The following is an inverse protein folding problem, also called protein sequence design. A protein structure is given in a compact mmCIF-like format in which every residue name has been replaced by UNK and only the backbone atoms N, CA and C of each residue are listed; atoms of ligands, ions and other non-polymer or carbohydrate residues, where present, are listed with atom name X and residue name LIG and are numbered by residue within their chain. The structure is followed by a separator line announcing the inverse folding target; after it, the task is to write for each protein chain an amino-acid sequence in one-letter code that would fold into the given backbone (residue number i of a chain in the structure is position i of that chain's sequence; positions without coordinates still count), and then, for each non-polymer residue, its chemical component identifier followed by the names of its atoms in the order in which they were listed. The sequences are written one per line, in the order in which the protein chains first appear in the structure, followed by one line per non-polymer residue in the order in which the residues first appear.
data_IF_195088578268
#
_entry.id   IF_195088578268
#
_cell.length_a   1.000
_cell.length_b   1.000
_cell.length_c   1.000
_cell.angle_alpha   90.00
_cell.angle_beta   90.00
_cell.angle_gamma   90.00
#
_symmetry.space_group_name_H-M   'P 1'
#
loop_
_entity.id
_entity.type
_entity.pdbx_description
1 polymer ?
#
# COMPACT_ATOMS: atom_id res chain seq x y z
N UNK A 1 -17.22 11.46 7.90
CA UNK A 1 -17.58 10.25 8.04
C UNK A 1 -16.55 9.14 6.73
N UNK A 2 -15.20 8.78 6.75
CA UNK A 2 -14.31 7.94 5.88
C UNK A 2 -15.50 6.79 5.52
N UNK A 3 -15.77 6.60 3.60
CA UNK A 3 -16.35 6.09 3.25
C UNK A 3 -15.94 4.47 3.48
N UNK A 4 -16.82 3.38 4.29
CA UNK A 4 -16.33 2.21 4.15
C UNK A 4 -15.71 1.48 2.96
N UNK A 5 -16.37 1.67 1.61
CA UNK A 5 -15.96 1.22 0.74
C UNK A 5 -14.58 1.13 0.28
N UNK A 6 -13.62 2.38 0.96
CA UNK A 6 -12.56 2.24 0.62
C UNK A 6 -11.36 1.14 1.30
N UNK A 7 -11.89 0.47 2.62
CA UNK A 7 -11.42 -0.52 3.44
C UNK A 7 -11.37 -1.90 2.23
N UNK A 8 -13.55 -1.85 2.35
CA UNK A 8 -13.35 -3.30 1.52
C UNK A 8 -12.88 -3.45 0.63
N UNK A 9 -11.80 -2.74 -0.07
CA UNK A 9 -10.76 -2.74 -1.82
C UNK A 9 -9.45 -3.04 -0.59
N UNK A 10 -9.27 -3.39 0.20
CA UNK A 10 -7.97 -3.39 0.79
C UNK A 10 -7.79 -4.77 0.47
N UNK A 11 -6.23 -5.51 -0.03
CA UNK A 11 -6.34 -6.81 -0.09
C UNK A 11 -6.23 -6.92 -1.93
N UNK A 12 -7.09 -6.24 -2.58
CA UNK A 12 -8.28 -6.52 -3.66
C UNK A 12 -6.72 -5.54 -4.57
N UNK A 13 -6.26 -6.44 -5.95
CA UNK A 13 -5.48 -5.72 -7.07
C UNK A 13 -6.33 -6.11 -8.23
N UNK A 14 -6.52 -5.08 -9.24
CA UNK A 14 -7.00 -5.16 -10.45
C UNK A 14 -5.80 -5.77 -11.22
N UNK A 15 -6.01 -6.66 -12.08
CA UNK A 15 -5.33 -7.36 -12.99
C UNK A 15 -4.99 -7.36 -14.34
N UNK A 16 -5.13 -7.48 -15.45
CA UNK A 16 -5.36 -7.59 -16.82
C UNK A 16 -4.85 -8.75 -17.02
N UNK A 17 -5.58 -9.88 -18.08
CA UNK A 17 -5.12 -11.46 -18.36
C UNK A 17 -5.49 -11.40 -19.72
N UNK A 18 -4.48 -11.99 -20.62
CA UNK A 18 -5.19 -12.07 -22.19
C UNK A 18 -6.29 -13.42 -22.26
N UNK A 19 -5.66 -14.58 -21.13
CA UNK A 19 -6.41 -15.46 -21.16
C UNK A 19 -6.91 -16.07 -19.94
N UNK A 20 -7.47 -17.07 -19.66
CA UNK A 20 -8.21 -17.40 -18.29
C UNK A 20 -7.09 -18.25 -17.39
N UNK A 21 -6.09 -19.14 -18.35
CA UNK A 21 -5.34 -19.82 -17.92
C UNK A 21 -3.50 -18.74 -17.05
N UNK A 22 -3.68 -17.34 -18.03
CA UNK A 22 -3.03 -16.33 -17.21
C UNK A 22 -3.40 -15.62 -16.00
N UNK A 23 -4.80 -15.68 -16.34
CA UNK A 23 -5.52 -15.31 -14.92
C UNK A 23 -5.23 -15.95 -13.85
N UNK A 24 -5.13 -17.76 -13.75
CA UNK A 24 -5.53 -18.54 -13.38
C UNK A 24 -3.89 -18.43 -12.63
N UNK A 25 -2.31 -18.00 -13.64
CA UNK A 25 -1.07 -17.76 -13.12
C UNK A 25 -1.27 -16.90 -11.94
N UNK A 26 -1.82 -15.79 -12.50
CA UNK A 26 -1.92 -14.60 -11.77
C UNK A 26 -2.12 -14.70 -9.88
N UNK A 27 -3.74 -15.27 -10.26
CA UNK A 27 -4.00 -15.80 -9.11
C UNK A 27 -3.28 -16.77 -8.34
N UNK A 28 -2.55 -18.14 -8.23
CA UNK A 28 -1.57 -18.83 -7.69
C UNK A 28 -0.57 -17.79 -7.24
N UNK A 29 -0.05 -17.42 -7.95
CA UNK A 29 1.21 -16.33 -7.70
C UNK A 29 0.74 -15.19 -6.98
N UNK A 30 -0.72 -14.73 -6.47
CA UNK A 30 -0.91 -13.62 -5.71
C UNK A 30 -1.27 -14.34 -4.20
N UNK A 31 -2.12 -15.77 -4.16
CA UNK A 31 -1.81 -16.28 -3.15
C UNK A 31 -0.65 -16.71 -2.73
N UNK A 32 0.42 -17.25 -3.40
CA UNK A 32 1.66 -17.64 -2.59
C UNK A 32 2.75 -16.45 -2.33
N UNK A 33 2.21 -15.50 -2.67
CA UNK A 33 3.25 -14.14 -2.77
C UNK A 33 2.48 -13.37 -1.40
N UNK A 34 1.78 -13.21 -0.63
CA UNK A 34 0.86 -12.72 0.06
C UNK A 34 1.90 -12.11 1.09
N UNK A 35 1.69 -10.75 1.33
CA UNK A 35 2.50 -9.84 1.99
C UNK A 35 1.87 -9.18 2.84
N UNK A 36 1.20 -9.35 4.13
CA UNK A 36 0.40 -7.91 5.02
C UNK A 36 1.07 -6.88 4.71
N UNK A 37 2.56 -6.86 4.89
CA UNK A 37 3.30 -5.67 4.93
C UNK A 37 3.32 -4.84 3.35
N UNK A 38 2.59 -4.95 2.50
CA UNK A 38 2.21 -4.79 1.16
C UNK A 38 1.07 -3.92 1.29
N UNK A 39 -0.49 -4.64 1.64
CA UNK A 39 -1.38 -4.26 2.34
C UNK A 39 -1.42 -3.01 3.13
N UNK A 40 -0.24 -2.90 4.44
CA UNK A 40 -0.34 -1.98 4.84
C UNK A 40 0.59 -0.78 3.84
N UNK A 41 1.23 -0.94 3.39
CA UNK A 41 1.62 0.14 2.03
C UNK A 41 0.78 0.66 1.15
N UNK A 42 0.06 -0.24 0.66
CA UNK A 42 -1.49 0.12 0.16
C UNK A 42 -2.23 1.33 0.92
N UNK A 43 -2.32 0.64 2.35
CA UNK A 43 -3.34 1.62 3.36
C UNK A 43 -2.30 3.09 3.51
N UNK A 44 -1.49 2.83 3.72
CA UNK A 44 -0.45 4.34 3.19
C UNK A 44 -0.66 5.02 2.29
N UNK A 45 -0.68 4.78 0.99
CA UNK A 45 -0.99 5.36 -0.23
C UNK A 45 -2.14 5.80 -0.34
N UNK A 46 -3.51 5.02 -0.21
CA UNK A 46 -4.74 5.74 0.22
C UNK A 46 -4.82 7.01 0.99
N UNK A 47 -4.46 6.67 1.81
CA UNK A 47 -4.51 7.67 2.84
C UNK A 47 -3.70 9.18 2.63
N UNK A 48 -2.88 9.00 1.56
CA UNK A 48 -1.98 10.14 1.03
C UNK A 48 -2.84 10.84 0.32
N UNK A 49 -3.41 10.08 -0.36
CA UNK A 49 -4.48 10.54 -1.48
C UNK A 49 -5.57 11.15 -1.01
N UNK A 50 -5.75 11.16 0.33
CA UNK A 50 -7.27 12.24 1.02
C UNK A 50 -6.89 13.79 0.90
N UNK A 51 -7.85 14.39 0.93
CA UNK A 51 -8.28 16.03 1.17
C UNK A 51 -7.24 16.64 2.26
N UNK A 52 -6.28 17.39 2.47
CA UNK A 52 -6.04 17.71 3.48
C UNK A 52 -4.29 16.90 3.77
N UNK A 53 -3.76 15.76 3.23
CA UNK A 53 -2.85 15.26 3.66
C UNK A 53 -1.65 15.27 3.05
N UNK A 54 -1.34 15.97 1.68
CA UNK A 54 -0.26 16.57 1.15
C UNK A 54 1.08 16.79 2.01
N UNK A 55 0.87 17.74 2.94
CA UNK A 55 1.59 18.32 3.43
C UNK A 55 1.56 17.60 5.46
N UNK A 56 1.32 16.51 5.55
CA UNK A 56 0.99 15.29 6.25
C UNK A 56 2.53 15.19 6.58
N UNK A 57 3.07 14.92 8.04
CA UNK A 57 4.12 13.98 8.35
C UNK A 57 3.82 12.27 8.25
N UNK A 58 4.82 11.58 8.47
CA UNK A 58 4.56 9.76 8.53
C UNK A 58 3.48 9.94 9.77
N UNK A 59 3.46 10.45 11.02
CA UNK A 59 3.00 10.32 11.72
C UNK A 59 1.62 10.17 11.99
N UNK A 60 1.09 11.14 11.19
CA UNK A 60 -0.19 11.94 10.87
C UNK A 60 -0.78 10.88 9.42
N UNK A 61 0.29 10.46 8.68
CA UNK A 61 -0.40 9.54 7.46
C UNK A 61 -0.44 8.25 8.40
N UNK A 62 0.41 7.73 9.08
CA UNK A 62 0.12 6.39 9.61
C UNK A 62 -1.05 6.31 10.24
N UNK A 63 -1.39 7.28 11.10
CA UNK A 63 -2.76 7.40 12.40
C UNK A 63 -4.05 7.27 11.00
N UNK A 64 -3.76 7.92 9.92
CA UNK A 64 -4.65 8.34 9.04
C UNK A 64 -5.05 6.83 8.11
N UNK A 65 -3.83 5.84 7.97
CA UNK A 65 -3.98 4.62 7.45
C UNK A 65 -4.31 3.95 8.43
N UNK A 66 -4.43 4.35 9.47
CA UNK A 66 -5.03 3.00 10.92
C UNK A 66 -3.84 1.78 11.22
N UNK A 67 -2.19 2.42 10.91
CA UNK A 67 -1.46 1.48 11.43
C UNK A 67 -0.42 1.67 12.38
N UNK A 68 -0.04 0.42 13.27
CA UNK A 68 0.76 0.55 14.40
C UNK A 68 1.87 0.90 13.66
N UNK A 69 2.97 1.15 14.56
CA UNK A 69 4.02 2.08 14.63
C UNK A 69 5.54 0.65 13.77
N UNK A 70 4.84 -0.16 14.24
CA UNK A 70 5.26 -1.41 13.28
C UNK A 70 5.20 -1.96 12.34
N UNK A 71 3.78 -2.11 11.85
CA UNK A 71 3.17 -1.76 10.91
C UNK A 71 3.36 -1.43 9.38
N UNK A 72 3.68 0.54 10.14
CA UNK A 72 4.26 1.44 9.01
C UNK A 72 5.49 0.78 8.66
N UNK A 73 6.22 0.86 10.09
CA UNK A 73 7.85 0.02 9.86
C UNK A 73 8.12 -1.09 8.51
N UNK A 74 6.93 -2.06 9.31
CA UNK A 74 7.11 -3.38 8.16
C UNK A 74 6.66 -2.89 6.21
N UNK A 75 5.86 -2.12 6.45
CA UNK A 75 5.39 -1.32 5.05
C UNK A 75 6.26 -0.61 4.40
N UNK A 76 6.85 0.38 5.06
CA UNK A 76 8.38 1.09 4.54
C UNK A 76 9.69 -0.08 4.05
N UNK A 77 9.83 -0.96 5.25
CA UNK A 77 10.87 -1.97 4.98
C UNK A 77 10.05 -2.87 3.40
N UNK A 78 8.93 -3.58 3.56
CA UNK A 78 8.54 -4.30 2.20
C UNK A 78 8.84 -3.09 0.93
N UNK A 79 8.06 -2.10 1.14
CA UNK A 79 8.29 -0.99 -0.38
C UNK A 79 9.96 -0.98 -0.56
N UNK A 80 10.90 -0.72 -0.05
CA UNK A 80 12.51 -0.61 0.12
C UNK A 80 12.63 -1.97 -0.60
N UNK A 81 12.16 -2.90 -0.07
CA UNK A 81 12.57 -3.90 -0.99
C UNK A 81 12.41 -4.71 -2.47
N UNK A 82 11.55 -3.82 -2.78
CA UNK A 82 11.02 -3.78 -4.59
C UNK A 82 12.04 -3.64 -5.32
N UNK A 83 12.05 -4.11 -6.27
CA UNK A 83 12.71 -4.12 -7.58
C UNK A 83 13.00 -2.51 -8.12
N UNK A 84 11.15 -1.50 -7.74
CA UNK A 84 11.04 -0.35 -7.71
C UNK A 84 10.83 0.54 -6.86
N UNK A 85 11.78 0.82 -5.58
CA UNK A 85 10.93 1.40 -4.45
C UNK A 85 10.28 2.61 -4.76
N UNK A 86 8.95 2.66 -4.18
CA UNK A 86 8.50 4.17 -4.49
C UNK A 86 8.99 5.26 -3.58
N UNK A 87 9.67 6.56 -3.95
CA UNK A 87 10.16 7.44 -2.87
C UNK A 87 9.16 8.39 -2.33
N UNK A 88 8.17 8.49 -3.11
CA UNK A 88 6.97 9.63 -3.13
C UNK A 88 5.72 8.94 -3.15
N UNK A 89 5.16 8.80 -2.21
CA UNK A 89 3.74 8.42 -2.07
C UNK A 89 2.51 9.26 -2.75
N UNK A 90 1.64 8.22 -3.55
CA UNK A 90 0.68 9.44 -4.40
C UNK A 90 0.20 10.72 -3.71
N UNK A 91 0.39 11.27 -2.74
CA UNK A 91 -0.24 12.56 -1.95
C UNK A 91 0.87 13.01 -2.58
N UNK A 92 2.37 12.98 -2.69
CA UNK A 92 3.34 14.09 -2.79
C UNK A 92 3.93 13.78 -1.68
N UNK A 93 4.01 12.95 -1.36
CA UNK A 93 4.37 13.22 0.44
C UNK A 93 6.17 12.28 0.09
N UNK A 94 7.05 12.56 0.43
CA UNK A 94 8.38 12.15 0.24
C UNK A 94 8.64 10.81 1.54
N UNK A 95 8.71 9.47 1.60
CA UNK A 95 8.71 8.19 2.11
C UNK A 95 10.60 8.18 2.71
N UNK A 96 10.78 8.01 3.95
CA UNK A 96 11.61 7.95 4.62
C UNK A 96 12.78 7.17 3.79
N UNK A 97 13.83 6.64 3.32
CA UNK A 97 14.55 6.28 2.82
C UNK A 97 14.82 4.96 4.08
N UNK A 98 14.76 3.93 3.96
CA UNK A 98 14.97 3.26 5.09
C UNK A 98 16.58 2.83 5.22
N UNK A 99 17.18 2.89 6.03
CA UNK A 99 18.41 2.50 6.75
C UNK A 99 18.64 1.29 7.01
#
# INVERSE_FOLDING_TARGET
MIDPIFFSLDGQRYVNACCPEHLAALIDHARSSWSIAELWFGRLCRASKQPGMRDADMDQLRARARLSPDDLEAALAWNAGQTEPMLTLPGGQILPLSR
#
